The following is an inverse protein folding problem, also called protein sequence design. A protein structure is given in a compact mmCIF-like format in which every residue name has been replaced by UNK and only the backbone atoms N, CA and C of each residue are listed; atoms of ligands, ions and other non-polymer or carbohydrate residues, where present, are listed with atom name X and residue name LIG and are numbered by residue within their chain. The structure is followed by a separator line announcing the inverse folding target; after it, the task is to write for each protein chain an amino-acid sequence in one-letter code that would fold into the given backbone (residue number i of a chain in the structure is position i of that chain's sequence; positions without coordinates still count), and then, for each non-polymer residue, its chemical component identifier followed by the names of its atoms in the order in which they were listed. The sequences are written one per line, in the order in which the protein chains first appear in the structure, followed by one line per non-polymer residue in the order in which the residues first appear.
data_IF_093572936117
#
_entry.id   IF_093572936117
#
_cell.length_a   1.000
_cell.length_b   1.000
_cell.length_c   1.000
_cell.angle_alpha   90.00
_cell.angle_beta   90.00
_cell.angle_gamma   90.00
#
_symmetry.space_group_name_H-M   'P 1'
#
loop_
_entity.id
_entity.type
_entity.pdbx_description
1 polymer ?
#
# COMPACT_ATOMS: atom_id res chain seq x y z
N UNK A 1 -4.47 -6.54 -15.15
CA UNK A 1 -4.11 -8.16 -15.59
C UNK A 1 -5.52 -8.42 -15.26
N UNK A 2 -6.43 -7.51 -14.99
CA UNK A 2 -8.29 -8.20 -14.95
C UNK A 2 -9.00 -8.50 -16.18
N UNK A 3 -8.43 -8.01 -17.27
CA UNK A 3 -9.37 -8.08 -18.85
C UNK A 3 -8.97 -9.87 -19.29
N UNK A 4 -7.84 -10.25 -18.53
CA UNK A 4 -7.42 -11.65 -19.49
C UNK A 4 -8.59 -13.00 -19.02
N UNK A 5 -8.98 -12.80 -17.30
CA UNK A 5 -10.14 -14.11 -17.28
C UNK A 5 -11.51 -13.13 -18.10
N UNK A 6 -11.97 -14.14 -18.90
CA UNK A 6 -13.13 -13.73 -19.39
C UNK A 6 -14.79 -13.75 -18.78
N UNK A 7 -14.44 -13.33 -17.58
CA UNK A 7 -15.46 -13.30 -16.24
C UNK A 7 -15.21 -11.81 -16.02
N UNK A 8 -16.53 -10.47 -15.82
CA UNK A 8 -16.10 -9.67 -15.60
C UNK A 8 -16.65 -9.71 -13.57
N UNK A 9 -15.73 -9.98 -13.03
CA UNK A 9 -16.36 -10.13 -11.30
C UNK A 9 -16.57 -8.73 -10.91
N UNK A 10 -16.49 -7.40 -11.56
CA UNK A 10 -16.59 -6.74 -10.84
C UNK A 10 -17.73 -5.94 -11.11
N UNK A 11 -18.54 -6.16 -12.39
CA UNK A 11 -20.07 -5.63 -12.70
C UNK A 11 -20.88 -7.37 -12.56
N UNK A 12 -20.73 -8.44 -11.80
CA UNK A 12 -21.09 -8.97 -11.30
C UNK A 12 -21.25 -8.89 -9.63
N UNK A 13 -20.25 -8.14 -9.18
CA UNK A 13 -20.47 -8.08 -7.68
C UNK A 13 -21.37 -6.93 -7.59
N UNK A 14 -21.30 -5.53 -8.44
CA UNK A 14 -21.84 -4.65 -8.59
C UNK A 14 -23.51 -5.02 -8.72
N UNK A 15 -24.01 -5.72 -9.04
CA UNK A 15 -25.39 -6.42 -9.93
C UNK A 15 -25.83 -7.01 -8.84
N UNK A 16 -25.15 -7.57 -7.92
CA UNK A 16 -25.23 -8.57 -6.72
C UNK A 16 -25.39 -7.30 -5.47
N UNK A 17 -24.87 -6.18 -4.96
CA UNK A 17 -24.57 -5.53 -4.13
C UNK A 17 -25.72 -4.54 -4.34
N UNK A 18 -26.03 -4.07 -5.88
CA UNK A 18 -27.43 -3.38 -5.86
C UNK A 18 -28.50 -4.04 -5.65
N UNK A 19 -28.65 -5.37 -6.21
CA UNK A 19 -30.20 -5.94 -5.86
C UNK A 19 -29.73 -6.21 -4.67
N UNK A 20 -29.21 -6.63 -3.49
CA UNK A 20 -29.16 -7.00 -2.16
C UNK A 20 -29.36 -5.82 -1.34
N UNK A 21 -29.00 -4.40 -1.54
CA UNK A 21 -29.40 -3.31 -1.31
C UNK A 21 -30.92 -2.79 -1.45
N UNK A 22 -31.79 -3.23 -2.18
CA UNK A 22 -32.89 -3.12 -2.85
C UNK A 22 -33.99 -4.21 -1.78
N UNK A 23 -33.09 -5.47 -1.60
CA UNK A 23 -34.43 -6.22 -0.71
C UNK A 23 -33.86 -5.74 0.54
N UNK A 24 -33.07 -5.43 0.95
CA UNK A 24 -32.87 -5.52 2.39
C UNK A 24 -33.51 -3.99 2.81
N UNK A 25 -33.68 -3.30 2.36
CA UNK A 25 -34.78 -2.22 3.13
C UNK A 25 -36.15 -2.43 2.98
N UNK A 26 -36.47 -3.21 2.10
CA UNK A 26 -37.85 -3.93 2.26
C UNK A 26 -37.97 -4.92 2.98
N UNK A 27 -38.79 -4.28 3.98
CA UNK A 27 -39.00 -5.49 5.59
C UNK A 27 -40.52 -5.99 5.14
N UNK A 28 -41.43 -6.25 4.65
CA UNK A 28 -42.03 -6.91 4.04
C UNK A 28 -42.10 -8.29 3.41
N UNK A 29 -40.80 -8.05 2.56
CA UNK A 29 -40.11 -8.87 1.26
C UNK A 29 -39.38 -10.34 2.64
N UNK A 30 -39.28 -9.74 3.93
CA UNK A 30 -38.05 -11.33 4.45
C UNK A 30 -38.11 -12.40 3.94
N UNK A 31 -39.43 -12.84 4.42
CA UNK A 31 -39.82 -14.37 3.78
C UNK A 31 -39.20 -14.64 2.24
N UNK A 32 -39.74 -13.55 1.71
CA UNK A 32 -39.40 -13.92 -0.05
C UNK A 32 -37.90 -13.35 -0.63
N UNK A 33 -37.19 -13.20 0.06
CA UNK A 33 -35.87 -12.57 0.01
C UNK A 33 -35.06 -13.81 -0.65
N UNK A 34 -34.99 -14.81 0.00
CA UNK A 34 -34.05 -16.28 -0.46
C UNK A 34 -34.61 -16.44 -1.68
N UNK A 35 -35.87 -16.97 -2.29
CA UNK A 35 -36.64 -17.07 -3.31
C UNK A 35 -36.33 -15.97 -4.45
N UNK A 36 -36.39 -14.92 -3.82
CA UNK A 36 -36.24 -13.67 -5.16
C UNK A 36 -34.51 -14.21 -5.07
N UNK A 37 -33.36 -13.94 -4.43
CA UNK A 37 -31.97 -14.17 -5.27
C UNK A 37 -32.08 -15.71 -5.40
N UNK A 38 -32.29 -16.73 -5.42
CA UNK A 38 -32.97 -18.01 -6.07
C UNK A 38 -33.14 -17.79 -7.28
N UNK A 39 -33.96 -16.80 -8.02
CA UNK A 39 -34.54 -16.71 -8.87
C UNK A 39 -33.61 -15.77 -9.87
N UNK A 40 -33.14 -15.10 -9.39
CA UNK A 40 -32.32 -13.93 -10.19
C UNK A 40 -31.01 -13.56 -9.60
N UNK A 41 -30.40 -13.29 -8.79
CA UNK A 41 -28.90 -13.20 -8.43
C UNK A 41 -28.31 -14.53 -8.81
N UNK A 42 -28.55 -15.68 -8.31
CA UNK A 42 -28.03 -16.79 -8.46
C UNK A 42 -28.13 -17.42 -9.47
N UNK A 43 -29.13 -17.26 -10.84
CA UNK A 43 -29.55 -17.40 -12.20
C UNK A 43 -28.11 -16.27 -12.95
N UNK A 44 -28.07 -15.78 -12.83
CA UNK A 44 -27.34 -14.34 -13.19
C UNK A 44 -26.04 -14.88 -12.93
N UNK A 45 -25.26 -15.48 -11.48
CA UNK A 45 -23.99 -15.44 -11.56
C UNK A 45 -23.83 -16.97 -12.10
N UNK A 46 -24.77 -17.96 -12.08
CA UNK A 46 -24.32 -19.21 -12.80
C UNK A 46 -24.25 -19.11 -14.00
N UNK A 47 -25.56 -18.07 -14.36
CA UNK A 47 -24.82 -18.56 -16.39
C UNK A 47 -23.59 -17.28 -16.69
N UNK A 48 -22.94 -16.32 -16.23
CA UNK A 48 -22.00 -15.75 -16.51
C UNK A 48 -20.55 -17.04 -15.92
N UNK A 49 -20.78 -17.76 -14.70
CA UNK A 49 -19.85 -18.97 -14.94
C UNK A 49 -19.51 -19.56 -15.36
N UNK A 50 -20.81 -20.17 -16.28
CA UNK A 50 -21.32 -21.32 -17.48
C UNK A 50 -20.51 -20.38 -18.48
N UNK A 51 -20.73 -19.28 -18.89
CA UNK A 51 -19.75 -18.73 -19.83
C UNK A 51 -18.75 -18.55 -19.73
N UNK A 52 -18.08 -18.16 -18.21
CA UNK A 52 -16.76 -18.35 -18.73
C UNK A 52 -15.78 -19.58 -17.93
N UNK A 53 -16.75 -20.34 -17.55
CA UNK A 53 -16.10 -21.80 -17.93
C UNK A 53 -15.68 -22.89 -19.84
N UNK A 54 -16.44 -22.06 -20.72
CA UNK A 54 -16.49 -22.43 -21.90
C UNK A 54 -15.62 -21.80 -22.59
N UNK A 55 -15.34 -20.44 -22.07
CA UNK A 55 -13.80 -19.69 -22.71
C UNK A 55 -12.86 -20.53 -22.31
N UNK A 56 -12.86 -21.27 -21.38
CA UNK A 56 -11.48 -21.75 -20.80
C UNK A 56 -10.73 -20.89 -19.53
N UNK A 57 -11.76 -19.96 -19.30
CA UNK A 57 -11.33 -19.58 -17.95
C UNK A 57 -11.32 -20.68 -16.79
N UNK A 58 -10.49 -21.29 -16.89
CA UNK A 58 -10.68 -22.38 -14.84
C UNK A 58 -9.44 -21.99 -14.44
N UNK A 59 -8.39 -21.12 -14.50
CA UNK A 59 -7.46 -20.73 -13.88
C UNK A 59 -7.89 -19.32 -13.60
N UNK A 60 -8.69 -18.88 -13.29
CA UNK A 60 -9.38 -17.69 -12.27
C UNK A 60 -8.13 -17.59 -10.75
N UNK A 61 -8.04 -18.55 -10.23
CA UNK A 61 -7.32 -18.45 -8.94
C UNK A 61 -6.01 -18.18 -9.32
N UNK A 62 -5.45 -18.86 -10.16
CA UNK A 62 -4.08 -18.69 -10.65
C UNK A 62 -3.19 -17.28 -10.84
N UNK A 63 -3.79 -16.83 -11.97
CA UNK A 63 -4.02 -15.23 -12.06
C UNK A 63 -4.59 -14.62 -10.90
N UNK A 64 -5.17 -14.64 -9.73
CA UNK A 64 -5.38 -13.86 -8.55
C UNK A 64 -4.25 -14.64 -7.71
N UNK A 65 -3.51 -15.35 -7.57
CA UNK A 65 -2.44 -15.55 -6.61
C UNK A 65 -1.22 -14.90 -7.08
N UNK A 66 -0.71 -15.04 -8.56
CA UNK A 66 0.32 -14.55 -9.33
C UNK A 66 0.24 -12.64 -9.12
N UNK A 67 -1.02 -12.03 -8.88
CA UNK A 67 -1.08 -10.85 -9.25
C UNK A 67 -0.76 -10.65 -7.68
N UNK A 68 -1.54 -11.22 -6.77
CA UNK A 68 -1.01 -10.95 -5.34
C UNK A 68 0.57 -10.68 -4.92
N UNK A 69 0.95 -11.98 -5.38
CA UNK A 69 2.51 -12.34 -5.37
C UNK A 69 2.96 -11.15 -5.86
N UNK A 70 2.80 -11.03 -7.26
CA UNK A 70 3.47 -9.52 -8.01
C UNK A 70 3.45 -8.33 -7.07
N UNK A 71 2.11 -7.82 -6.28
CA UNK A 71 1.71 -7.32 -5.49
C UNK A 71 2.71 -6.73 -4.25
N UNK A 72 2.89 -7.76 -3.57
CA UNK A 72 3.84 -8.30 -2.43
C UNK A 72 5.24 -7.79 -2.52
N UNK A 73 5.53 -8.30 -4.06
CA UNK A 73 7.41 -8.33 -4.02
C UNK A 73 7.04 -6.70 -5.09
N UNK A 74 6.68 -6.01 -5.31
CA UNK A 74 6.38 -4.54 -5.36
C UNK A 74 6.61 -4.14 -4.00
N UNK A 75 5.69 -4.50 -3.32
CA UNK A 75 5.76 -3.68 -1.52
C UNK A 75 7.45 -3.85 -1.17
N UNK A 76 7.51 -4.65 -0.74
CA UNK A 76 8.90 -5.66 -0.87
C UNK A 76 10.52 -4.28 -1.16
N UNK A 77 10.00 -4.69 -3.05
CA UNK A 77 11.25 -3.40 -3.38
C UNK A 77 11.12 -2.38 -2.94
N UNK A 78 9.91 -1.98 -2.86
CA UNK A 78 9.42 -0.26 -2.16
C UNK A 78 10.31 0.00 -1.07
N UNK A 79 9.81 -1.08 0.11
CA UNK A 79 10.95 -0.86 1.25
C UNK A 79 12.10 -1.03 0.83
N UNK A 80 12.64 -2.32 0.30
CA UNK A 80 14.16 -2.21 0.25
C UNK A 80 14.79 -0.73 -0.19
N UNK A 81 14.20 -0.60 -1.59
CA UNK A 81 14.51 1.38 -1.53
C UNK A 81 14.64 2.70 -0.97
N UNK A 82 13.40 2.25 -0.26
CA UNK A 82 12.98 3.12 1.36
C UNK A 82 14.14 2.86 2.01
N UNK A 83 14.73 1.83 2.56
CA UNK A 83 15.96 1.23 3.18
C UNK A 83 17.21 2.08 2.84
N UNK A 84 17.20 1.92 1.66
CA UNK A 84 18.89 2.37 0.57
C UNK A 84 18.46 4.19 0.67
N UNK A 85 17.31 4.73 -0.04
CA UNK A 85 17.20 5.91 0.08
C UNK A 85 17.53 6.76 1.66
N UNK A 86 17.14 5.94 2.87
CA UNK A 86 17.23 6.63 4.46
C UNK A 86 18.73 6.27 4.66
N UNK A 87 19.52 5.49 4.03
CA UNK A 87 20.66 4.91 4.18
C UNK A 87 21.48 5.48 5.58
N UNK A 88 21.19 4.60 6.78
CA UNK A 88 21.42 5.04 8.12
C UNK A 88 22.93 4.17 8.42
N UNK A 89 23.78 4.72 8.77
CA UNK A 89 25.26 3.99 8.71
C UNK A 89 25.39 3.39 9.82
N UNK A 90 24.06 3.54 10.48
CA UNK A 90 23.95 2.31 12.23
C UNK A 90 22.96 1.26 11.96
N UNK A 91 22.31 1.16 10.98
CA UNK A 91 21.49 -0.08 11.00
C UNK A 91 21.04 -0.56 9.77
N UNK A 92 20.52 -1.65 9.42
CA UNK A 92 20.34 -2.45 8.02
C UNK A 92 18.48 -2.09 8.12
N UNK A 93 17.63 -2.28 9.06
CA UNK A 93 16.34 -1.89 9.19
C UNK A 93 16.02 -0.75 9.73
N UNK A 94 15.87 0.58 8.91
CA UNK A 94 15.85 1.52 9.89
C UNK A 94 14.29 1.50 10.90
N UNK A 95 13.12 1.07 10.11
CA UNK A 95 12.04 1.33 10.63
C UNK A 95 11.63 0.98 11.42
N UNK A 96 11.90 -0.52 12.29
CA UNK A 96 11.56 -1.35 13.64
C UNK A 96 13.02 -1.21 14.61
N UNK A 97 13.68 -0.18 14.51
CA UNK A 97 14.70 0.00 15.26
C UNK A 97 14.33 1.29 15.36
N UNK A 98 14.00 2.18 15.03
CA UNK A 98 13.57 3.78 15.30
C UNK A 98 12.13 3.62 16.15
N UNK A 99 11.30 2.64 15.88
CA UNK A 99 10.10 2.43 16.51
C UNK A 99 10.46 1.90 17.87
N UNK A 100 11.51 1.07 18.11
CA UNK A 100 11.41 0.42 19.13
C UNK A 100 12.63 1.59 20.14
N UNK A 101 13.37 2.12 19.24
CA UNK A 101 14.15 3.57 20.12
C UNK A 101 12.97 4.66 20.65
N UNK A 102 11.99 4.93 20.13
CA UNK A 102 11.12 5.94 20.50
C UNK A 102 10.12 5.45 21.63
N UNK A 103 9.97 3.63 21.30
CA UNK A 103 9.23 3.21 22.43
C UNK A 103 10.21 3.24 24.45
N UNK A 104 11.45 3.34 23.98
CA UNK A 104 12.46 3.30 25.20
C UNK A 104 12.70 4.42 25.56
N UNK A 105 11.58 5.63 24.49
CA UNK A 105 12.46 6.93 24.80
C UNK A 105 13.59 7.84 24.71
N UNK A 106 14.45 6.94 23.71
CA UNK A 106 15.64 7.29 23.21
C UNK A 106 15.41 8.57 22.35
N UNK A 107 16.11 9.93 22.92
CA UNK A 107 16.09 10.98 21.88
C UNK A 107 17.28 10.94 20.84
N UNK A 108 16.66 11.73 19.84
CA UNK A 108 17.51 11.97 18.71
C UNK A 108 18.72 12.47 19.30
N UNK A 109 19.00 13.13 20.37
CA UNK A 109 20.71 12.99 20.58
C UNK A 109 21.31 11.98 20.80
N UNK A 110 20.56 11.12 21.22
CA UNK A 110 21.14 9.63 21.78
C UNK A 110 21.36 8.72 20.31
N UNK A 111 20.77 8.78 19.82
CA UNK A 111 20.20 7.68 18.63
C UNK A 111 20.59 8.32 17.60
N UNK A 112 20.74 9.40 17.52
CA UNK A 112 21.28 10.60 15.70
C UNK A 112 20.16 10.87 15.04
N UNK A 113 18.98 9.70 15.03
CA UNK A 113 17.92 9.49 14.29
C UNK A 113 17.08 11.25 14.13
N UNK A 114 17.34 11.81 13.01
CA UNK A 114 15.95 12.54 12.82
C UNK A 114 16.73 14.17 13.88
N UNK A 115 18.31 14.66 12.97
CA UNK A 115 18.56 15.99 14.27
C UNK A 115 17.66 16.93 13.85
N UNK A 116 17.19 17.79 15.11
CA UNK A 116 16.47 18.78 15.15
C UNK A 116 17.51 20.29 14.42
N UNK A 117 18.83 20.00 14.70
CA UNK A 117 20.22 21.16 14.69
C UNK A 117 21.18 20.18 14.10
N UNK A 118 21.57 21.00 12.67
CA UNK A 118 22.32 20.27 11.99
C UNK A 118 23.35 21.47 11.66
N UNK A 119 25.00 21.09 11.87
CA UNK A 119 25.67 21.79 11.14
C UNK A 119 25.77 21.90 9.86
N UNK A 120 25.73 23.02 8.93
CA UNK A 120 25.99 23.75 7.56
C UNK A 120 27.37 24.51 8.27
N UNK A 121 28.22 23.88 7.08
CA UNK A 121 29.49 24.60 6.16
C UNK A 121 29.67 25.42 5.17
N UNK A 122 29.86 26.23 5.73
CA UNK A 122 29.69 27.67 4.15
C UNK A 122 30.92 28.48 4.36
N UNK A 123 31.77 28.25 2.87
CA UNK A 123 32.97 29.09 1.90
C UNK A 123 32.56 30.28 2.32
N UNK A 124 33.09 31.11 3.07
CA UNK A 124 33.77 32.49 2.63
C UNK A 124 34.95 32.56 1.65
N UNK A 125 34.55 33.14 0.91
CA UNK A 125 35.36 33.60 0.14
C UNK A 125 36.55 34.65 -0.03
N UNK A 126 37.92 35.24 0.77
CA UNK A 126 38.50 36.32 0.25
C UNK A 126 39.45 36.08 -0.88
N UNK A 127 39.67 37.55 -0.96
CA UNK A 127 40.64 37.43 -2.50
C UNK A 127 41.41 36.36 -2.78
N UNK A 128 42.53 35.71 -1.36
CA UNK A 128 43.56 34.75 -1.81
C UNK A 128 43.06 33.25 -1.19
N UNK A 129 41.90 33.48 -0.77
CA UNK A 129 41.53 32.32 0.20
C UNK A 129 40.34 31.76 0.37
N UNK A 130 40.07 30.72 0.55
CA UNK A 130 38.53 30.11 0.99
C UNK A 130 38.85 29.80 2.60
N UNK A 131 37.92 29.93 3.20
CA UNK A 131 37.63 30.05 5.06
C UNK A 131 36.36 28.83 4.84
N UNK A 132 36.08 28.16 5.58
CA UNK A 132 35.28 26.91 5.76
C UNK A 132 35.01 27.27 7.07
N UNK A 133 33.85 27.52 7.40
CA UNK A 133 32.97 27.60 8.69
C UNK A 133 31.82 27.28 8.94
N UNK A 134 31.71 26.77 10.49
CA UNK A 134 30.53 25.92 10.58
C UNK A 134 29.49 26.39 11.29
N UNK A 135 28.42 26.74 10.88
CA UNK A 135 26.89 27.28 11.67
C UNK A 135 26.14 26.17 12.40
N UNK A 136 25.18 26.34 13.06
CA UNK A 136 24.12 25.81 13.52
C UNK A 136 22.88 26.48 12.86
N UNK A 137 22.11 25.07 12.34
CA UNK A 137 21.00 25.82 11.75
C UNK A 137 20.04 24.78 12.75
N UNK A 138 18.53 25.30 12.37
CA UNK A 138 17.64 24.22 13.18
C UNK A 138 16.96 23.50 11.32
N UNK A 139 16.50 22.42 11.51
CA UNK A 139 16.29 21.87 10.32
C UNK A 139 14.66 21.31 10.97
N UNK A 140 14.15 22.03 9.88
CA UNK A 140 12.65 21.57 9.91
C UNK A 140 12.11 20.08 9.10
N UNK A 141 12.96 19.40 8.24
CA UNK A 141 12.93 18.59 7.65
C UNK A 141 13.79 17.57 8.09
N UNK A 142 13.17 16.49 7.59
CA UNK A 142 14.35 15.47 7.09
C UNK A 142 15.56 15.74 6.40
N UNK A 143 16.57 15.94 6.69
CA UNK A 143 18.07 16.15 5.72
C UNK A 143 18.76 15.03 5.89
N UNK A 144 18.75 14.99 4.47
CA UNK A 144 20.19 13.64 4.23
C UNK A 144 21.59 14.52 4.11
N UNK A 145 22.02 14.25 5.32
CA UNK A 145 23.70 14.55 5.74
C UNK A 145 24.81 14.24 4.60
#
# INVERSE_FOLDING_TARGET
MVLFQGYDLAGAIQYVDGFWTALKVNDATFKARIAAFEGRASAYIWDGLRLARRKGSRDMGLYYTISTIIQSSNAWLQFYALNSLLESPLYTLWGPALIHDLMRGDDWQVTGHFPRITHCDFNRRRPASVQVNSAFTVTTAFARK
#
